data_IF_394615528483
#
_entry.id   IF_394615528483
#
_cell.length_a   1.000
_cell.length_b   1.000
_cell.length_c   1.000
_cell.angle_alpha   90.00
_cell.angle_beta   90.00
_cell.angle_gamma   90.00
#
_symmetry.space_group_name_H-M   'P 1'
#
loop_
_entity.id
_entity.type
_entity.pdbx_description
1 polymer ?
#
# COMPACT_ATOMS: atom_id res chain seq x y z
N UNK A 1 -30.70 -1.07 -34.43
CA UNK A 1 -29.59 0.14 -34.63
C UNK A 1 -29.59 0.23 -33.20
N UNK A 2 -29.92 -0.15 -31.89
CA UNK A 2 -29.66 0.85 -31.06
C UNK A 2 -28.18 0.00 -30.08
N UNK A 3 -28.12 -1.33 -30.41
CA UNK A 3 -27.19 -1.90 -29.43
C UNK A 3 -25.66 -1.97 -30.43
N UNK A 4 -25.42 -0.48 -31.35
CA UNK A 4 -23.96 -0.89 -31.87
C UNK A 4 -23.82 1.15 -31.54
N UNK A 5 -24.11 1.37 -30.95
CA UNK A 5 -24.36 2.97 -30.15
C UNK A 5 -23.57 3.43 -29.50
N UNK A 6 -23.10 2.54 -28.56
CA UNK A 6 -22.73 2.66 -26.29
C UNK A 6 -20.98 2.66 -26.68
N UNK A 7 -20.28 2.09 -27.64
CA UNK A 7 -18.89 2.59 -27.49
C UNK A 7 -18.22 2.72 -28.66
N UNK A 8 -17.93 3.81 -28.96
CA UNK A 8 -17.42 5.21 -28.96
C UNK A 8 -17.43 5.67 -27.56
N UNK A 9 -16.53 4.97 -27.27
CA UNK A 9 -15.73 5.26 -25.86
C UNK A 9 -14.33 5.81 -25.99
N UNK A 10 -13.78 6.85 -26.16
CA UNK A 10 -12.90 7.57 -26.61
C UNK A 10 -11.38 7.12 -25.21
N UNK A 11 -10.43 6.75 -26.16
CA UNK A 11 -9.18 5.76 -25.66
C UNK A 11 -9.03 6.59 -23.81
N UNK A 12 -9.28 7.98 -24.17
CA UNK A 12 -9.10 8.83 -23.29
C UNK A 12 -10.11 8.80 -21.60
N UNK A 13 -11.18 8.03 -21.88
CA UNK A 13 -12.27 7.67 -21.23
C UNK A 13 -11.56 6.59 -20.04
N UNK A 14 -11.11 5.66 -21.20
CA UNK A 14 -10.82 4.41 -20.50
C UNK A 14 -9.23 4.09 -19.52
N UNK A 15 -8.70 5.18 -20.20
CA UNK A 15 -6.51 5.49 -19.50
C UNK A 15 -7.41 6.84 -18.14
N UNK A 16 -8.59 7.27 -18.43
CA UNK A 16 -8.81 8.08 -17.12
C UNK A 16 -9.35 7.21 -16.23
N UNK A 17 -10.31 6.14 -16.01
CA UNK A 17 -11.38 5.02 -15.74
C UNK A 17 -10.12 4.24 -14.77
N UNK A 18 -9.15 3.75 -15.59
CA UNK A 18 -7.97 3.08 -15.20
C UNK A 18 -6.89 3.83 -13.62
N UNK A 19 -7.04 5.32 -14.26
CA UNK A 19 -5.85 6.11 -13.50
C UNK A 19 -7.24 6.42 -12.02
N UNK A 20 -8.34 6.35 -12.02
CA UNK A 20 -9.22 6.64 -10.71
C UNK A 20 -8.92 5.25 -9.96
N UNK A 21 -8.77 3.87 -10.76
CA UNK A 21 -9.50 2.50 -10.19
C UNK A 21 -7.49 3.07 -9.60
N UNK A 22 -6.76 3.18 -9.99
CA UNK A 22 -5.62 2.57 -9.40
C UNK A 22 -5.14 3.77 -8.14
N UNK A 23 -5.62 4.97 -7.92
CA UNK A 23 -5.75 5.67 -6.85
C UNK A 23 -6.38 5.05 -6.13
N UNK A 24 -7.73 4.56 -6.23
CA UNK A 24 -9.03 4.48 -5.30
C UNK A 24 -8.28 3.11 -4.48
N UNK A 25 -6.98 2.72 -5.53
CA UNK A 25 -6.69 0.94 -4.88
C UNK A 25 -5.59 1.30 -3.62
N UNK A 26 -4.63 2.05 -4.56
CA UNK A 26 -3.54 3.04 -3.78
C UNK A 26 -4.28 3.62 -2.11
N UNK A 27 -5.38 4.21 -2.40
CA UNK A 27 -6.14 5.05 -1.13
C UNK A 27 -6.61 3.40 0.13
N UNK A 28 -6.95 2.68 -0.42
CA UNK A 28 -7.36 1.39 0.30
C UNK A 28 -6.55 1.09 0.93
N UNK A 29 -5.52 0.51 0.39
CA UNK A 29 -4.35 0.10 0.74
C UNK A 29 -3.55 0.91 1.91
N UNK A 30 -3.13 1.64 1.76
CA UNK A 30 -2.87 2.95 2.69
C UNK A 30 -3.96 3.02 4.19
N UNK A 31 -5.10 3.16 3.67
CA UNK A 31 -5.90 3.71 4.91
C UNK A 31 -5.99 1.79 5.98
N UNK A 32 -5.83 0.33 4.86
CA UNK A 32 -5.95 -0.53 5.91
C UNK A 32 -4.48 -0.93 6.41
N UNK A 33 -3.53 -0.38 5.82
CA UNK A 33 -2.36 -0.14 6.71
C UNK A 33 -2.35 0.54 7.84
N UNK A 34 -2.49 1.75 7.75
CA UNK A 34 -3.21 2.40 9.01
C UNK A 34 -4.04 2.20 9.86
N UNK A 35 -4.62 1.57 9.79
CA UNK A 35 -6.31 0.98 10.43
C UNK A 35 -4.62 -0.06 11.18
N UNK A 36 -3.92 -0.78 10.04
CA UNK A 36 -2.81 -2.06 11.02
C UNK A 36 -2.32 -1.53 12.01
N UNK A 37 -1.37 -0.56 11.85
CA UNK A 37 -1.04 -0.01 12.79
C UNK A 37 -1.28 0.93 13.90
N UNK A 38 -2.20 1.13 13.31
CA UNK A 38 -2.94 2.15 14.65
C UNK A 38 -3.72 0.62 15.64
N UNK A 39 -4.68 -0.24 15.06
CA UNK A 39 -4.74 -1.27 15.83
C UNK A 39 -4.03 -1.80 16.64
N UNK A 40 -3.39 -2.48 15.83
CA UNK A 40 -2.11 -3.21 16.72
C UNK A 40 -0.61 -3.23 16.66
N UNK A 41 0.15 -2.34 15.65
CA UNK A 41 1.34 -2.05 15.60
C UNK A 41 1.84 -1.12 16.97
N UNK A 42 1.40 -0.19 16.78
CA UNK A 42 1.86 0.70 18.55
C UNK A 42 1.26 0.80 19.49
N UNK A 43 -0.07 -0.08 19.66
CA UNK A 43 -0.38 -0.72 21.43
C UNK A 43 0.12 -1.83 21.67
N UNK A 44 0.62 -3.21 20.52
CA UNK A 44 1.60 -4.19 21.12
C UNK A 44 3.13 -3.68 21.75
N UNK A 45 3.72 -2.49 20.74
CA UNK A 45 4.42 -1.76 21.25
C UNK A 45 4.66 -1.30 22.23
N UNK A 46 4.03 -1.00 23.13
CA UNK A 46 3.41 -0.15 24.33
C UNK A 46 3.82 -1.23 25.19
N UNK A 47 2.58 -2.28 24.93
CA UNK A 47 2.46 -3.37 25.83
C UNK A 47 3.40 -4.67 26.12
N UNK A 48 4.76 -4.24 26.35
CA UNK A 48 6.07 -4.80 26.65
C UNK A 48 5.80 -6.20 27.83
N UNK A 49 4.55 -6.50 28.27
CA UNK A 49 4.17 -7.66 29.13
C UNK A 49 3.19 -8.31 28.04
N UNK A 50 2.87 -8.09 26.90
CA UNK A 50 2.23 -8.78 26.25
C UNK A 50 2.98 -9.69 25.14
N UNK A 51 4.13 -8.94 24.50
CA UNK A 51 5.01 -9.04 23.53
C UNK A 51 6.50 -8.55 23.64
N UNK A 52 7.37 -9.56 23.60
CA UNK A 52 8.97 -8.89 23.90
C UNK A 52 9.44 -7.87 22.39
N UNK A 53 10.46 -6.81 22.75
CA UNK A 53 10.49 -5.97 21.53
C UNK A 53 11.02 -6.68 20.48
N UNK A 54 11.74 -7.51 20.40
CA UNK A 54 12.13 -8.42 19.21
C UNK A 54 11.16 -9.44 18.56
N UNK A 55 9.89 -9.58 18.90
CA UNK A 55 9.07 -10.30 18.55
C UNK A 55 7.81 -9.90 17.83
N UNK A 56 8.10 -7.99 18.11
CA UNK A 56 7.29 -7.14 17.88
C UNK A 56 7.80 -6.84 16.47
N UNK A 57 8.87 -6.15 16.77
CA UNK A 57 10.28 -6.72 15.40
C UNK A 57 10.09 -7.37 14.05
N UNK A 58 9.91 -8.41 14.75
CA UNK A 58 9.59 -9.50 13.69
C UNK A 58 8.19 -9.94 13.13
N UNK A 59 7.41 -9.32 13.98
CA UNK A 59 5.82 -9.59 13.57
C UNK A 59 5.42 -8.40 12.58
N UNK A 60 5.64 -7.09 12.59
CA UNK A 60 5.46 -5.89 12.10
C UNK A 60 6.68 -5.83 10.72
N UNK A 61 7.72 -6.18 10.97
CA UNK A 61 8.68 -5.90 10.13
C UNK A 61 9.19 -4.84 9.75
N UNK A 62 8.54 -3.80 8.50
CA UNK A 62 9.12 -2.71 7.88
C UNK A 62 7.51 -2.20 7.26
N UNK A 63 6.57 -2.84 8.11
CA UNK A 63 5.15 -2.26 7.81
C UNK A 63 5.52 -0.84 8.16
N UNK A 64 5.68 0.44 8.20
CA UNK A 64 6.06 1.46 8.66
C UNK A 64 6.61 1.75 7.37
N UNK A 65 8.05 1.11 6.75
CA UNK A 65 8.25 1.23 5.07
C UNK A 65 7.43 1.25 4.11
N UNK A 66 6.76 0.37 4.06
CA UNK A 66 5.94 0.28 3.57
C UNK A 66 4.66 1.18 3.07
N UNK A 67 4.18 1.38 4.06
CA UNK A 67 3.55 3.10 4.55
C UNK A 67 3.57 3.87 3.98
N UNK A 68 4.71 4.55 4.30
CA UNK A 68 5.13 5.60 3.91
C UNK A 68 5.51 5.92 2.09
N UNK A 69 6.16 4.46 1.91
CA UNK A 69 6.33 4.28 -0.07
C UNK A 69 5.16 4.89 -0.43
N UNK A 70 4.10 4.17 -0.19
CA UNK A 70 2.95 4.29 -0.41
C UNK A 70 1.52 5.54 -0.96
N UNK A 71 2.15 5.73 0.81
CA UNK A 71 1.87 7.59 0.92
C UNK A 71 2.19 8.65 0.33
N UNK A 72 3.86 8.25 -0.05
CA UNK A 72 4.56 9.05 -1.13
C UNK A 72 4.08 8.96 -2.54
N UNK A 73 3.89 7.69 -3.12
CA UNK A 73 2.92 7.64 -4.40
C UNK A 73 2.07 8.37 -4.56
N UNK A 74 1.00 8.00 -3.54
CA UNK A 74 -0.40 8.91 -3.70
C UNK A 74 -0.81 10.18 -3.87
N UNK A 75 0.37 10.46 -2.55
CA UNK A 75 0.44 12.46 -2.73
C UNK A 75 1.12 13.01 -3.90
N UNK A 76 1.95 12.02 -4.76
CA UNK A 76 2.38 12.62 -5.71
C UNK A 76 1.30 12.97 -6.75
N UNK A 77 0.90 11.68 -7.14
CA UNK A 77 0.01 11.20 -8.02
C UNK A 77 -1.21 12.28 -7.76
N UNK A 78 -1.49 12.42 -6.85
CA UNK A 78 -2.51 13.69 -6.38
C UNK A 78 -2.16 15.07 -6.22
N UNK A 79 -1.36 15.36 -7.01
CA UNK A 79 -0.41 16.98 -6.60
C UNK A 79 -1.24 18.06 -7.31
N UNK A 80 -1.76 18.71 -6.15
CA UNK A 80 -2.29 19.95 -6.92
C UNK A 80 -3.55 20.42 -8.03
N UNK A 81 -4.70 20.39 -7.47
CA UNK A 81 -5.82 20.84 -8.41
C UNK A 81 -6.19 20.42 -9.59
N UNK A 82 -5.26 19.82 -10.42
CA UNK A 82 -5.00 19.35 -11.74
C UNK A 82 -5.64 17.67 -11.80
N UNK A 83 -5.93 17.78 -13.08
CA UNK A 83 -6.63 16.52 -13.57
C UNK A 83 -5.44 15.59 -13.41
N UNK A 84 -5.74 14.22 -12.53
CA UNK A 84 -4.31 13.23 -12.92
C UNK A 84 -4.05 12.60 -14.18
N UNK A 85 -2.70 12.61 -14.47
CA UNK A 85 -2.23 11.92 -15.76
C UNK A 85 -2.29 10.68 -15.73
N UNK A 86 -2.43 10.26 -16.55
CA UNK A 86 -1.70 8.84 -16.29
C UNK A 86 -0.05 8.03 -16.74
N UNK A 87 0.27 9.20 -17.62
CA UNK A 87 1.94 9.52 -17.87
C UNK A 87 2.57 9.41 -16.68
N UNK A 88 2.11 11.04 -15.44
CA UNK A 88 2.71 11.26 -14.56
C UNK A 88 2.58 9.92 -13.64
N UNK A 89 1.69 9.42 -13.20
CA UNK A 89 1.56 8.43 -11.96
C UNK A 89 2.41 6.97 -12.78
N UNK A 90 3.10 6.64 -13.92
CA UNK A 90 3.75 6.03 -14.53
C UNK A 90 5.00 6.03 -14.17
N UNK A 91 5.32 7.30 -13.78
CA UNK A 91 6.71 8.26 -13.66
C UNK A 91 7.36 8.05 -12.28
N UNK A 92 6.11 8.12 -11.58
CA UNK A 92 5.78 8.13 -9.69
C UNK A 92 6.10 6.64 -9.78
N UNK A 93 5.73 5.81 -10.02
CA UNK A 93 5.40 4.55 -9.80
C UNK A 93 7.08 3.67 -10.29
N UNK A 94 7.93 4.26 -11.42
CA UNK A 94 8.89 4.24 -11.86
C UNK A 94 9.71 4.63 -10.86
N UNK A 95 9.92 5.78 -10.10
CA UNK A 95 10.62 6.32 -9.49
C UNK A 95 11.27 5.41 -8.46
N UNK A 96 9.92 5.19 -7.84
CA UNK A 96 10.09 4.20 -6.01
C UNK A 96 10.05 2.46 -6.80
N UNK A 97 10.06 2.23 -8.13
CA UNK A 97 10.05 0.68 -8.33
C UNK A 97 11.23 -0.05 -7.20
N UNK A 98 12.74 0.62 -7.12
CA UNK A 98 13.44 0.13 -6.55
C UNK A 98 13.20 0.01 -4.84
N UNK A 99 12.78 1.07 -4.66
CA UNK A 99 11.90 1.17 -2.68
C UNK A 99 11.06 0.07 -2.62
N UNK A 100 10.04 0.33 -3.89
CA UNK A 100 9.04 -1.18 -3.58
C UNK A 100 9.29 -2.53 -3.08
N UNK A 101 10.50 -2.69 -4.27
CA UNK A 101 11.18 -3.90 -4.29
C UNK A 101 11.87 -4.49 -2.96
N UNK A 102 12.80 -3.20 -3.48
CA UNK A 102 13.68 -3.99 -1.63
C UNK A 102 12.54 -4.15 -0.34
N UNK A 103 11.28 -2.99 -0.19
CA UNK A 103 11.08 -2.94 1.06
C UNK A 103 9.88 -4.27 0.99
N UNK A 104 8.89 -4.92 -0.06
CA UNK A 104 8.34 -6.02 -0.08
C UNK A 104 9.17 -7.04 -0.27
N UNK A 105 10.29 -7.21 -0.85
CA UNK A 105 11.86 -8.43 -0.45
C UNK A 105 11.85 -8.56 0.97
N UNK A 106 11.87 -7.69 2.01
CA UNK A 106 12.12 -7.62 3.42
C UNK A 106 11.29 -8.20 4.00
N UNK A 107 9.97 -7.82 3.84
CA UNK A 107 8.76 -7.51 4.59
C UNK A 107 8.10 -9.26 3.94
N UNK A 108 8.16 -9.71 2.78
CA UNK A 108 8.11 -11.05 2.35
C UNK A 108 9.02 -12.16 2.72
N UNK A 109 10.37 -12.34 3.30
CA UNK A 109 11.53 -12.64 3.57
C UNK A 109 10.80 -13.23 5.12
N UNK A 110 10.32 -11.82 6.26
CA UNK A 110 10.12 -12.43 7.52
C UNK A 110 8.90 -12.75 7.56
N UNK A 111 8.13 -13.02 6.60
CA UNK A 111 6.58 -13.89 6.81
C UNK A 111 6.27 -15.03 7.53
N UNK A 112 7.39 -15.71 7.01
CA UNK A 112 7.17 -17.63 8.21
C UNK A 112 7.77 -16.88 9.42
N UNK A 113 8.52 -15.79 10.00
CA UNK A 113 8.94 -15.61 10.88
C UNK A 113 8.24 -15.01 11.83
N UNK A 114 7.20 -13.98 11.41
CA UNK A 114 6.20 -13.33 11.73
C UNK A 114 4.73 -14.23 12.26
N UNK A 115 4.54 -15.38 11.12
CA UNK A 115 3.49 -16.39 11.79
C UNK A 115 3.94 -17.67 12.92
N UNK A 116 5.90 -17.60 12.92
CA UNK A 116 6.04 -18.60 14.15
C UNK A 116 5.67 -17.35 15.24
N UNK A 117 5.77 -16.22 15.32
CA UNK A 117 5.30 -15.42 16.48
C UNK A 117 4.31 -15.55 16.55
N UNK A 118 3.16 -15.45 15.66
CA UNK A 118 1.83 -15.71 15.70
C UNK A 118 1.51 -16.55 16.63
N UNK A 119 2.20 -17.62 15.96
CA UNK A 119 1.52 -18.89 17.22
C UNK A 119 2.00 -19.40 18.03
N UNK A 120 2.96 -18.26 18.49
CA UNK A 120 3.60 -18.18 20.14
C UNK A 120 2.55 -17.43 20.99
N UNK A 121 1.92 -16.52 20.40
CA UNK A 121 1.32 -15.51 21.24
C UNK A 121 -0.11 -15.66 21.19
N UNK A 122 -0.59 -15.91 19.93
CA UNK A 122 -2.14 -15.67 19.43
C UNK A 122 -2.92 -16.39 19.38
N UNK A 123 -2.15 -18.07 18.54
CA UNK A 123 -3.01 -19.05 18.82
C UNK A 123 -2.89 -20.31 19.16
#
# INVERSE_FOLDING_TARGET
LIFQSIVQQYPDDHRRKFLYQLISREQHFINAINFGIERFVNPLRERKDLISPNDHKILFQNIDELSQISEDILEQIIQDDTEPQIHFASRVYLSKNTALCAAYRKYCNGLKKADCVLVGYFL
#
